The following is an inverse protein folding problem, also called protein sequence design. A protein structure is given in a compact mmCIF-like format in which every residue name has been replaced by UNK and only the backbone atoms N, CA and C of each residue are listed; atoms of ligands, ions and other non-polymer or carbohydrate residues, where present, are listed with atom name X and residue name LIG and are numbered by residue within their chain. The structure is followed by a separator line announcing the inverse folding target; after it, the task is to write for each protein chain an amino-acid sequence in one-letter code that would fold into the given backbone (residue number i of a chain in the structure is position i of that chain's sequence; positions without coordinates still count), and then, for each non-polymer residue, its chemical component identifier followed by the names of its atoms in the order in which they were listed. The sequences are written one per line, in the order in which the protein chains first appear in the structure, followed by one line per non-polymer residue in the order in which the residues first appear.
data_IF_049465152215
#
_entry.id   IF_049465152215
#
_cell.length_a   1.000
_cell.length_b   1.000
_cell.length_c   1.000
_cell.angle_alpha   90.00
_cell.angle_beta   90.00
_cell.angle_gamma   90.00
#
_symmetry.space_group_name_H-M   'P 1'
#
loop_
_entity.id
_entity.type
_entity.pdbx_description
1 polymer ?
#
# COMPACT_ATOMS: atom_id res chain seq x y z
N UNK A 1 -6.25 -15.45 4.92
CA UNK A 1 -5.50 -15.74 3.32
C UNK A 1 -4.25 -15.88 3.47
N UNK A 2 -4.05 -15.52 4.78
CA UNK A 2 -2.01 -15.72 5.36
C UNK A 2 -1.40 -15.12 4.10
N UNK A 3 -1.56 -13.75 4.12
CA UNK A 3 -0.77 -12.81 3.30
C UNK A 3 -0.06 -11.94 4.53
N UNK A 4 1.40 -11.94 4.10
CA UNK A 4 2.54 -11.15 4.91
C UNK A 4 2.12 -9.47 4.06
N UNK A 5 1.84 -8.59 4.70
CA UNK A 5 1.54 -7.22 4.25
C UNK A 5 2.59 -6.47 4.67
N UNK A 6 2.98 -5.54 3.92
CA UNK A 6 4.17 -4.17 3.39
C UNK A 6 3.52 -3.50 3.32
N UNK A 7 3.74 -2.05 4.07
CA UNK A 7 3.49 -1.15 4.07
C UNK A 7 4.68 0.31 2.93
N UNK A 8 4.64 -0.18 2.14
CA UNK A 8 5.34 1.69 1.15
C UNK A 8 5.75 2.75 2.16
N UNK A 9 4.49 2.96 2.55
CA UNK A 9 4.47 4.01 3.64
C UNK A 9 5.40 3.97 4.82
N UNK A 10 5.64 2.87 5.45
CA UNK A 10 6.51 3.13 6.41
C UNK A 10 7.61 2.79 6.20
N UNK A 11 8.16 2.27 4.97
CA UNK A 11 9.54 2.84 4.46
C UNK A 11 9.69 3.81 3.71
N UNK A 12 8.66 4.82 3.31
CA UNK A 12 8.95 6.22 3.27
C UNK A 12 8.61 6.91 4.11
N UNK A 13 8.87 6.72 5.26
CA UNK A 13 8.87 7.55 6.48
C UNK A 13 10.71 6.90 7.24
N UNK A 14 11.33 5.49 7.10
CA UNK A 14 11.79 5.10 7.36
C UNK A 14 13.26 6.12 6.02
N UNK A 15 12.91 5.80 5.26
CA UNK A 15 13.85 6.87 4.05
C UNK A 15 13.91 8.48 4.52
N UNK A 16 12.98 8.49 5.06
CA UNK A 16 13.13 9.91 5.51
C UNK A 16 13.56 10.54 6.84
N UNK A 17 13.41 9.58 7.49
CA UNK A 17 14.37 9.38 9.29
C UNK A 17 15.70 8.84 8.77
N UNK A 18 15.87 8.48 8.04
CA UNK A 18 17.65 7.85 7.61
C UNK A 18 18.54 9.13 6.68
N UNK A 19 17.36 10.19 6.43
CA UNK A 19 17.81 10.93 5.59
C UNK A 19 19.09 10.71 4.48
N UNK A 20 18.11 9.56 3.64
CA UNK A 20 18.23 8.62 2.25
C UNK A 20 17.38 9.41 1.63
N UNK A 21 16.29 9.91 1.59
CA UNK A 21 14.98 10.65 0.70
C UNK A 21 15.85 11.91 -0.33
N UNK A 22 16.84 12.46 -0.07
CA UNK A 22 17.74 13.74 0.07
C UNK A 22 18.48 13.12 -1.36
N UNK A 23 18.74 11.79 -1.73
CA UNK A 23 19.51 11.31 -2.46
C UNK A 23 18.44 10.82 -3.80
N UNK A 24 17.62 9.91 -2.83
CA UNK A 24 16.58 9.50 -3.69
C UNK A 24 15.38 10.37 -4.74
N UNK A 25 14.92 11.06 -4.12
CA UNK A 25 13.74 11.96 -4.36
C UNK A 25 14.51 12.21 -6.02
N UNK A 26 15.67 12.76 -5.90
CA UNK A 26 16.09 13.14 -7.31
C UNK A 26 16.18 12.27 -8.58
N UNK A 27 16.14 10.35 -8.16
CA UNK A 27 16.48 9.62 -8.79
C UNK A 27 14.95 9.60 -9.66
N UNK A 28 13.87 9.81 -8.85
CA UNK A 28 12.41 9.83 -9.36
C UNK A 28 12.27 10.98 -10.15
N UNK A 29 12.98 12.32 -9.82
CA UNK A 29 12.59 13.04 -10.82
C UNK A 29 13.28 13.23 -12.09
N UNK A 30 14.24 12.66 -12.20
CA UNK A 30 14.98 12.01 -13.32
C UNK A 30 14.22 11.10 -14.02
N UNK A 31 13.42 10.06 -13.54
CA UNK A 31 12.63 9.41 -14.47
C UNK A 31 11.40 9.99 -14.33
N UNK A 32 10.78 11.19 -14.34
CA UNK A 32 9.87 12.01 -14.92
C UNK A 32 8.82 12.32 -14.01
N UNK A 33 9.43 11.92 -12.73
CA UNK A 33 8.12 12.90 -11.86
C UNK A 33 8.37 14.04 -11.47
N UNK A 34 7.14 14.51 -11.24
CA UNK A 34 7.09 16.26 -10.53
C UNK A 34 7.66 16.62 -9.78
N UNK A 35 8.49 17.20 -8.74
CA UNK A 35 9.18 17.83 -7.73
C UNK A 35 7.88 17.83 -6.72
N UNK A 36 7.22 18.48 -7.48
CA UNK A 36 5.41 18.64 -5.98
C UNK A 36 4.88 17.52 -5.52
N UNK A 37 4.86 16.39 -5.94
CA UNK A 37 4.84 14.70 -6.13
C UNK A 37 5.57 14.49 -4.54
N UNK A 38 4.51 13.85 -3.82
CA UNK A 38 4.89 12.93 -2.09
C UNK A 38 5.98 12.66 -1.83
N UNK A 39 6.87 13.02 -0.89
CA UNK A 39 8.35 12.72 -0.79
C UNK A 39 8.51 11.28 -0.36
N UNK A 40 6.93 10.54 0.21
CA UNK A 40 7.47 9.05 0.54
C UNK A 40 6.94 8.01 -1.04
N UNK A 41 6.25 8.43 -1.74
CA UNK A 41 6.29 7.87 -3.08
C UNK A 41 7.50 8.06 -3.71
N UNK A 42 7.84 9.63 -4.24
CA UNK A 42 8.84 9.90 -4.43
C UNK A 42 10.20 9.12 -4.50
N UNK A 43 10.58 9.28 -3.20
CA UNK A 43 11.78 8.63 -2.32
C UNK A 43 11.56 7.04 -2.43
N UNK A 44 10.54 7.13 -2.37
CA UNK A 44 10.60 4.86 -2.43
C UNK A 44 11.02 4.66 -4.20
N UNK A 45 10.12 4.82 -4.88
CA UNK A 45 10.60 4.85 -6.33
C UNK A 45 12.25 4.92 -6.56
N UNK A 46 12.38 6.07 -5.88
CA UNK A 46 13.82 6.59 -6.42
C UNK A 46 14.69 5.49 -5.38
N UNK A 47 14.45 4.96 -4.43
CA UNK A 47 14.66 4.00 -3.59
C UNK A 47 15.03 2.65 -4.36
N UNK A 48 13.82 2.05 -4.77
CA UNK A 48 13.96 0.50 -5.84
C UNK A 48 14.51 1.10 -6.64
N UNK A 49 14.14 2.07 -8.07
CA UNK A 49 15.55 2.49 -8.74
C UNK A 49 16.38 2.02 -8.38
N UNK A 50 17.36 2.72 -7.35
CA UNK A 50 18.61 2.43 -7.33
C UNK A 50 18.75 0.87 -6.25
N UNK A 51 17.71 0.64 -6.19
CA UNK A 51 17.83 -0.90 -5.61
C UNK A 51 18.59 -0.62 -4.12
N UNK A 52 18.22 0.47 -3.54
CA UNK A 52 18.87 0.73 -1.92
C UNK A 52 17.64 0.93 -0.97
N UNK A 53 17.87 0.12 -0.04
CA UNK A 53 16.92 0.19 1.37
C UNK A 53 17.75 0.34 3.42
N UNK A 54 16.98 1.25 3.74
CA UNK A 54 17.68 1.62 5.38
C UNK A 54 16.81 0.52 5.95
N UNK A 55 15.97 -0.82 5.08
CA UNK A 55 15.66 -1.94 5.76
C UNK A 55 16.53 -2.88 6.57
N UNK A 56 17.71 -3.17 5.49
CA UNK A 56 18.81 -3.64 5.27
C UNK A 56 19.85 -3.73 6.41
N UNK A 57 19.38 -2.33 7.15
CA UNK A 57 20.70 -1.92 8.50
C UNK A 57 19.68 -1.97 9.71
N UNK A 58 18.32 -1.52 9.63
CA UNK A 58 17.37 -2.01 10.55
C UNK A 58 17.03 -3.22 10.94
N UNK A 59 16.48 -3.99 9.89
CA UNK A 59 16.02 -5.50 10.22
C UNK A 59 17.02 -6.70 9.72
N UNK A 60 17.60 -7.59 10.60
CA UNK A 60 18.84 -8.73 10.11
C UNK A 60 17.61 -9.74 9.08
N UNK A 61 18.22 -9.99 8.26
CA UNK A 61 17.83 -10.78 6.84
C UNK A 61 16.72 -10.32 5.81
N UNK A 62 16.29 -8.78 6.04
CA UNK A 62 15.73 -8.14 4.81
C UNK A 62 16.34 -7.37 3.70
N UNK A 63 17.43 -7.78 3.16
CA UNK A 63 17.98 -7.58 2.38
C UNK A 63 17.82 -6.16 1.03
N UNK A 64 16.60 -6.81 1.10
CA UNK A 64 15.73 -5.81 0.18
C UNK A 64 14.40 -5.75 0.53
N UNK A 65 13.60 -4.04 -0.62
CA UNK A 65 12.22 -4.59 -0.15
C UNK A 65 11.20 -5.64 -0.75
N UNK A 66 10.40 -6.31 0.08
CA UNK A 66 9.37 -7.56 -0.29
C UNK A 66 9.12 -7.50 -1.68
N UNK A 67 9.14 -8.08 -2.45
CA UNK A 67 8.94 -8.57 -4.01
C UNK A 67 6.77 -8.45 -3.64
N UNK A 68 5.70 -7.65 -3.88
CA UNK A 68 4.70 -8.23 -3.97
C UNK A 68 4.39 -9.35 -4.90
N UNK A 69 3.34 -10.24 -4.40
CA UNK A 69 2.37 -10.77 -5.29
C UNK A 69 1.00 -10.25 -5.67
N UNK A 70 0.34 -9.06 -5.20
CA UNK A 70 -0.50 -8.44 -5.18
C UNK A 70 -0.15 -7.31 -4.44
N UNK A 71 -1.09 -5.79 -5.17
CA UNK A 71 -1.01 -4.15 -4.86
C UNK A 71 -2.20 -4.12 -4.07
N UNK A 72 -2.47 -3.66 -3.16
CA UNK A 72 -4.02 -3.45 -2.66
C UNK A 72 -3.38 -1.67 -2.22
N UNK A 73 -4.28 -0.73 -2.67
CA UNK A 73 -4.75 0.67 -2.31
C UNK A 73 -5.93 1.20 -1.92
N UNK A 74 -6.01 2.17 -1.08
CA UNK A 74 -6.91 2.76 -0.39
C UNK A 74 -6.79 4.67 -0.67
N UNK A 75 -7.38 4.85 -1.48
CA UNK A 75 -7.60 6.12 -1.85
C UNK A 75 -7.64 7.54 -0.68
N UNK A 76 -8.81 6.70 0.59
CA UNK A 76 -8.81 7.61 1.51
C UNK A 76 -7.63 8.19 1.97
N UNK A 77 -6.65 7.74 2.25
CA UNK A 77 -5.18 8.25 1.89
C UNK A 77 -4.90 9.70 1.50
N UNK A 78 -4.83 9.67 0.23
CA UNK A 78 -4.38 10.53 -0.67
C UNK A 78 -4.74 10.09 -2.37
N UNK A 79 -4.91 10.19 -3.14
CA UNK A 79 -5.15 9.71 -4.74
C UNK A 79 -3.60 9.27 -5.53
N UNK A 80 -2.73 10.04 -5.00
CA UNK A 80 -1.94 9.78 -5.33
C UNK A 80 -0.77 7.79 -4.87
N UNK A 81 -1.19 7.01 -4.26
CA UNK A 81 -1.09 5.77 -4.10
C UNK A 81 -2.00 5.25 -4.73
N UNK A 82 -2.74 5.56 -5.68
CA UNK A 82 -3.33 4.77 -6.87
C UNK A 82 -2.23 4.44 -7.99
N UNK A 83 -1.43 5.61 -8.19
CA UNK A 83 -0.71 6.11 -8.84
C UNK A 83 0.49 5.46 -9.00
N UNK A 84 0.93 5.45 -7.60
CA UNK A 84 2.05 4.80 -6.97
C UNK A 84 2.25 3.60 -7.23
N UNK A 85 1.21 2.66 -6.55
CA UNK A 85 1.28 1.23 -7.06
C UNK A 85 0.21 0.70 -8.10
N UNK A 86 -0.26 1.84 -9.07
CA UNK A 86 -0.18 1.30 -10.05
C UNK A 86 1.29 1.85 -11.11
N UNK A 87 2.27 2.20 -10.64
CA UNK A 87 3.34 2.25 -11.36
C UNK A 87 4.00 0.89 -10.83
N UNK A 88 4.14 0.46 -9.71
CA UNK A 88 4.86 -1.37 -9.54
C UNK A 88 3.98 -1.85 -9.86
N UNK A 89 2.80 -2.02 -9.98
CA UNK A 89 2.35 -3.03 -11.04
C UNK A 89 2.73 -3.06 -12.51
N UNK A 90 2.73 -2.16 -13.22
CA UNK A 90 3.60 -2.17 -14.74
C UNK A 90 4.84 -2.64 -14.15
N UNK A 91 5.66 -2.36 -13.48
CA UNK A 91 6.94 -2.77 -13.33
C UNK A 91 7.13 -3.88 -12.96
N UNK A 92 6.37 -4.83 -11.80
CA UNK A 92 6.37 -6.03 -11.28
C UNK A 92 5.39 -6.63 -12.14
N UNK A 93 4.74 -6.52 -12.68
CA UNK A 93 3.55 -7.46 -13.74
C UNK A 93 2.83 -7.85 -12.45
N UNK A 94 1.78 -7.61 -11.12
CA UNK A 94 1.50 -7.85 -10.24
C UNK A 94 0.45 -7.30 -10.49
N UNK A 95 -0.94 -7.83 -9.71
CA UNK A 95 -2.17 -6.82 -10.21
C UNK A 95 -2.40 -6.04 -9.03
N UNK A 96 -3.65 -4.79 -9.28
CA UNK A 96 -2.95 -3.60 -8.74
C UNK A 96 -4.57 -3.40 -8.56
N UNK A 97 -5.17 -3.58 -7.60
CA UNK A 97 -6.48 -3.84 -6.74
C UNK A 97 -6.91 -2.63 -5.80
N UNK A 98 -8.11 -2.00 -5.60
CA UNK A 98 -7.91 -1.38 -4.68
C UNK A 98 -9.34 -0.15 -4.36
N UNK A 99 -9.22 0.43 -2.96
CA UNK A 99 -10.80 1.28 -3.09
C UNK A 99 -10.60 2.83 -3.21
N UNK A 100 -11.58 3.16 -4.21
CA UNK A 100 -11.81 4.25 -4.23
C UNK A 100 -12.79 5.15 -3.17
N UNK A 101 -12.38 5.67 -2.12
CA UNK A 101 -13.16 5.94 -1.24
C UNK A 101 -13.87 7.31 -1.57
N UNK A 102 -15.12 7.70 -0.84
CA UNK A 102 -15.65 8.95 -1.33
C UNK A 102 -14.51 9.90 -1.07
N UNK A 103 -15.44 11.15 -1.70
CA UNK A 103 -14.95 12.43 -1.20
C UNK A 103 -15.53 13.53 -0.49
N UNK A 104 -14.64 14.16 0.51
CA UNK A 104 -15.81 15.19 1.34
C UNK A 104 -16.88 14.36 1.61
N UNK A 105 -17.20 13.41 2.66
CA UNK A 105 -17.93 12.89 3.36
C UNK A 105 -18.00 13.51 4.83
N UNK A 106 -19.15 14.46 4.97
CA UNK A 106 -19.99 14.78 6.31
C UNK A 106 -19.92 13.82 7.08
N UNK A 107 -21.15 13.22 6.12
CA UNK A 107 -22.30 12.44 7.10
C UNK A 107 -21.90 10.95 6.43
N UNK A 108 -21.73 9.88 7.19
CA UNK A 108 -21.88 8.44 6.82
C UNK A 108 -23.25 8.23 6.54
N UNK A 109 -23.35 8.45 5.06
CA UNK A 109 -24.82 7.48 4.86
C UNK A 109 -24.34 6.58 4.17
N UNK A 110 -26.31 5.91 3.99
CA UNK A 110 -25.95 4.36 3.77
C UNK A 110 -25.33 4.34 1.95
N UNK A 111 -25.77 4.98 1.01
CA UNK A 111 -24.79 5.09 -0.12
C UNK A 111 -23.48 5.08 -0.34
N UNK A 112 -22.38 5.87 0.38
CA UNK A 112 -21.07 5.67 0.52
C UNK A 112 -20.34 4.58 0.85
N UNK A 113 -21.01 4.24 2.42
CA UNK A 113 -21.32 2.83 2.91
C UNK A 113 -21.32 1.86 2.08
N UNK A 114 -22.12 1.32 1.25
CA UNK A 114 -22.48 0.49 0.07
C UNK A 114 -21.88 0.37 -0.58
N UNK A 115 -21.34 1.16 -1.06
CA UNK A 115 -20.07 1.67 -2.71
C UNK A 115 -18.57 0.92 -2.29
N UNK A 116 -18.29 2.03 -0.67
CA UNK A 116 -17.05 0.82 -0.12
C UNK A 116 -17.25 -0.64 0.06
N UNK A 117 -18.28 -0.64 0.24
CA UNK A 117 -18.75 -2.89 0.44
C UNK A 117 -18.47 -3.22 -0.44
N UNK A 118 -19.16 -2.97 -1.21
CA UNK A 118 -19.24 -3.23 -3.09
C UNK A 118 -17.09 -3.32 -3.38
N UNK A 119 -16.80 -2.42 -3.01
CA UNK A 119 -15.31 -2.50 -3.46
C UNK A 119 -14.49 -3.19 -2.96
N UNK A 120 -14.52 -3.13 -1.47
CA UNK A 120 -14.39 -4.02 -0.64
C UNK A 120 -14.09 -6.18 -1.07
N UNK A 121 -15.44 -6.15 -1.22
CA UNK A 121 -16.30 -7.71 -2.09
C UNK A 121 -15.58 -7.68 -3.52
N UNK A 122 -15.51 -6.71 -4.02
CA UNK A 122 -15.24 -6.92 -5.41
C UNK A 122 -13.16 -7.29 -5.06
N UNK A 123 -12.41 -6.93 -4.12
CA UNK A 123 -11.36 -7.71 -3.88
C UNK A 123 -10.90 -9.16 -3.46
N UNK A 124 -11.89 -9.21 -3.13
CA UNK A 124 -11.59 -11.05 -2.68
C UNK A 124 -11.72 -11.87 -4.02
N UNK A 125 -12.68 -11.74 -5.48
CA UNK A 125 -11.79 -12.96 -6.44
C UNK A 125 -9.96 -13.08 -6.61
N UNK A 126 -9.64 -11.67 -6.94
CA UNK A 126 -8.25 -11.34 -7.01
C UNK A 126 -7.25 -11.70 -5.98
N UNK A 127 -7.68 -11.93 -4.74
CA UNK A 127 -7.43 -12.06 -3.64
C UNK A 127 -6.70 -13.83 -3.54
N UNK A 128 -8.24 -14.02 -3.59
CA UNK A 128 -8.31 -15.82 -3.49
C UNK A 128 -7.52 -16.34 -4.47
N UNK A 129 -7.52 -15.62 -5.65
CA UNK A 129 -6.39 -15.98 -7.08
C UNK A 129 -5.09 -16.09 -6.52
N UNK A 130 -4.69 -14.70 -6.10
CA UNK A 130 -3.15 -14.77 -5.58
C UNK A 130 -3.05 -15.24 -4.48
N UNK A 131 -3.52 -15.50 -3.57
CA UNK A 131 -3.61 -16.56 -2.20
C UNK A 131 -3.62 -18.33 -2.67
N UNK A 132 -4.32 -18.51 -3.94
CA UNK A 132 -4.93 -19.70 -4.04
C UNK A 132 -5.85 -20.94 -2.75
N UNK A 133 -6.10 -19.84 -2.30
CA UNK A 133 -7.28 -19.99 -1.09
C UNK A 133 -8.66 -19.08 -1.26
N UNK A 134 -9.64 -19.68 -0.77
CA UNK A 134 -11.29 -19.12 -0.48
C UNK A 134 -10.80 -18.68 0.26
N UNK A 135 -11.28 -17.36 0.23
CA UNK A 135 -11.65 -16.82 1.88
C UNK A 135 -12.87 -17.80 2.97
N UNK A 136 -12.48 -17.78 4.36
CA UNK A 136 -12.95 -18.18 5.15
C UNK A 136 -13.67 -16.63 5.78
N UNK A 137 -14.90 -16.52 5.67
CA UNK A 137 -15.98 -16.01 6.35
C UNK A 137 -15.73 -15.83 8.16
N UNK A 138 -15.72 -17.09 8.49
CA UNK A 138 -15.47 -16.88 10.44
C UNK A 138 -14.23 -16.67 10.36
N UNK A 139 -12.85 -16.73 9.92
CA UNK A 139 -11.65 -16.14 9.69
C UNK A 139 -11.83 -14.66 9.86
N UNK A 140 -12.72 -14.22 8.73
CA UNK A 140 -12.66 -12.59 8.19
C UNK A 140 -13.56 -11.82 9.25
N UNK A 141 -14.81 -12.77 10.02
CA UNK A 141 -15.38 -12.22 11.38
C UNK A 141 -14.45 -11.98 12.29
N UNK A 142 -13.39 -13.31 12.76
CA UNK A 142 -12.97 -13.02 13.90
C UNK A 142 -11.60 -11.85 13.64
N UNK A 143 -10.79 -11.91 12.26
CA UNK A 143 -10.14 -10.75 12.19
C UNK A 143 -10.26 -9.39 12.28
N UNK A 144 -11.84 -9.10 11.79
CA UNK A 144 -12.61 -7.74 11.87
C UNK A 144 -12.64 -7.41 13.20
N UNK A 145 -12.83 -8.23 14.19
CA UNK A 145 -13.43 -8.69 15.69
C UNK A 145 -11.63 -7.56 16.08
N UNK A 146 -10.71 -8.45 15.93
CA UNK A 146 -9.57 -8.36 16.29
C UNK A 146 -9.15 -7.14 16.07
N UNK A 147 -9.46 -6.79 14.44
CA UNK A 147 -8.88 -5.21 13.93
C UNK A 147 -9.68 -4.19 15.05
N UNK A 148 -10.97 -4.17 15.10
CA UNK A 148 -11.35 -2.91 16.05
C UNK A 148 -11.35 -3.09 17.37
N UNK A 149 -10.82 -4.61 18.03
CA UNK A 149 -10.21 -4.44 19.32
C UNK A 149 -8.67 -3.23 19.20
N UNK A 150 -8.19 -3.77 18.32
CA UNK A 150 -6.91 -2.90 18.16
C UNK A 150 -7.13 -1.39 17.97
N UNK A 151 -7.51 -0.88 17.50
CA UNK A 151 -8.10 0.43 16.90
C UNK A 151 -8.80 0.97 18.12
N UNK A 152 -9.35 0.14 19.46
CA UNK A 152 -9.72 0.70 20.42
C UNK A 152 -9.05 0.94 21.67
N UNK A 153 -7.41 0.47 21.64
CA UNK A 153 -6.46 0.49 22.23
C UNK A 153 -5.62 0.99 21.71
N UNK A 154 -5.55 1.81 20.39
CA UNK A 154 -4.51 2.86 19.93
C UNK A 154 -4.85 4.35 19.89
#
# INVERSE_FOLDING_TARGET
MGYVVYFPENHGAMLGSTRCSTDLIPVANAAGYSPDICSYLTSDIGAYLQRTTPLARAYPGIERVPRPDVLVYNTNQCRDVQDWFGWYARELKVPCIGITSPRSVIDVEAGPVEDVARQIEALVPTLEQVAGTRLDIDRLRETVALSRQCSDLW
#
